data_IF_486155237386
#
_entry.id   IF_486155237386
#
_cell.length_a   1.000
_cell.length_b   1.000
_cell.length_c   1.000
_cell.angle_alpha   90.00
_cell.angle_beta   90.00
_cell.angle_gamma   90.00
#
_symmetry.space_group_name_H-M   'P 1'
#
loop_
_entity.id
_entity.type
_entity.pdbx_description
1 polymer ?
#
# COMPACT_ATOMS: atom_id res chain seq x y z
N UNK A 1 10.87 19.76 -39.67
CA UNK A 1 9.08 19.83 -39.78
C UNK A 1 8.94 17.80 -38.95
N UNK A 2 9.74 16.79 -39.18
CA UNK A 2 9.50 16.01 -38.92
C UNK A 2 9.98 15.52 -37.19
N UNK A 3 10.73 15.97 -36.27
CA UNK A 3 10.81 16.46 -35.27
C UNK A 3 9.77 16.62 -34.19
N UNK A 4 8.88 17.98 -35.18
CA UNK A 4 8.08 18.44 -34.56
C UNK A 4 6.44 17.21 -34.74
N UNK A 5 6.37 17.05 -35.26
CA UNK A 5 5.67 15.93 -36.02
C UNK A 5 5.85 14.43 -34.93
N UNK A 6 6.96 13.93 -34.72
CA UNK A 6 7.21 13.13 -33.28
C UNK A 6 6.40 13.60 -32.19
N UNK A 7 7.24 14.47 -31.93
CA UNK A 7 6.88 15.07 -30.22
C UNK A 7 5.55 15.47 -30.23
N UNK A 8 4.71 15.49 -31.36
CA UNK A 8 3.23 16.13 -31.28
C UNK A 8 2.37 14.67 -30.74
N UNK A 9 2.54 13.63 -31.88
CA UNK A 9 2.37 12.34 -31.51
C UNK A 9 2.87 11.49 -30.12
N UNK A 10 3.90 11.85 -30.04
CA UNK A 10 4.18 11.06 -28.60
C UNK A 10 3.67 12.05 -26.89
N UNK A 11 3.26 13.41 -27.56
CA UNK A 11 2.68 14.34 -26.54
C UNK A 11 0.89 13.81 -26.55
N UNK A 12 0.44 13.19 -27.67
CA UNK A 12 -1.26 12.67 -28.27
C UNK A 12 -1.25 11.45 -27.56
N UNK A 13 -0.52 10.46 -27.70
CA UNK A 13 -0.23 9.53 -27.29
C UNK A 13 -0.09 9.09 -25.41
N UNK A 14 0.84 10.02 -24.93
CA UNK A 14 0.44 9.97 -23.98
C UNK A 14 -0.60 10.48 -23.06
N UNK A 15 -1.24 12.00 -23.63
CA UNK A 15 -2.26 12.47 -22.94
C UNK A 15 -3.55 11.25 -23.38
N UNK A 16 -3.70 10.45 -24.27
CA UNK A 16 -4.70 9.67 -24.72
C UNK A 16 -4.00 8.21 -23.70
N UNK A 17 -3.14 7.57 -23.36
CA UNK A 17 -2.89 6.54 -22.55
C UNK A 17 -3.00 6.92 -21.16
N UNK A 18 -2.62 8.57 -20.67
CA UNK A 18 -3.35 9.07 -19.55
C UNK A 18 -4.78 8.77 -19.35
N UNK A 19 -5.65 9.27 -20.36
CA UNK A 19 -6.98 9.41 -20.13
C UNK A 19 -7.20 7.84 -19.95
N UNK A 20 -7.03 6.65 -20.67
CA UNK A 20 -7.25 5.44 -20.54
C UNK A 20 -6.93 4.49 -19.13
N UNK A 21 -5.85 4.67 -18.74
CA UNK A 21 -5.46 4.78 -17.15
C UNK A 21 -6.08 5.00 -16.06
N UNK A 22 -6.87 6.90 -16.51
CA UNK A 22 -7.63 7.09 -15.36
C UNK A 22 -9.17 6.19 -15.56
N UNK A 23 -9.72 6.39 -17.01
CA UNK A 23 -10.98 5.30 -16.68
C UNK A 23 -10.53 3.75 -16.64
N UNK A 24 -9.73 3.24 -16.24
CA UNK A 24 -9.69 1.67 -16.45
C UNK A 24 -9.19 2.12 -14.35
N UNK A 25 -9.10 2.95 -14.26
CA UNK A 25 -8.11 2.82 -12.37
C UNK A 25 -9.86 3.21 -12.05
N UNK A 26 -10.59 4.26 -12.52
CA UNK A 26 -11.70 4.45 -11.19
C UNK A 26 -12.54 3.24 -12.21
N UNK A 27 -12.89 2.28 -13.08
CA UNK A 27 -13.64 1.42 -13.27
C UNK A 27 -13.26 0.18 -12.21
N UNK A 28 -11.85 0.17 -12.31
CA UNK A 28 -11.61 -1.13 -11.43
C UNK A 28 -11.95 -0.35 -9.86
N UNK A 29 -11.62 1.04 -9.80
CA UNK A 29 -12.33 1.48 -8.44
C UNK A 29 -13.90 0.81 -7.92
N UNK A 30 -13.93 1.12 -8.66
CA UNK A 30 -15.91 0.79 -8.73
C UNK A 30 -16.42 -0.33 -8.60
N UNK A 31 -15.49 -1.34 -9.37
CA UNK A 31 -15.71 -2.91 -9.74
C UNK A 31 -15.12 -3.55 -8.07
N UNK A 32 -14.38 -3.03 -7.81
CA UNK A 32 -13.95 -3.65 -6.35
C UNK A 32 -14.84 -3.47 -5.49
N UNK A 33 -15.70 -2.14 -5.28
CA UNK A 33 -15.98 -1.74 -4.25
C UNK A 33 -17.91 -2.30 -4.48
N UNK A 34 -17.86 -2.99 -5.58
CA UNK A 34 -19.15 -3.24 -5.66
C UNK A 34 -19.48 -5.21 -6.47
N UNK A 35 -18.63 -5.44 -6.72
CA UNK A 35 -18.91 -6.82 -7.74
C UNK A 35 -17.37 -7.62 -7.51
N UNK A 36 -16.02 -7.23 -7.82
CA UNK A 36 -14.83 -7.76 -7.82
C UNK A 36 -14.21 -8.06 -6.51
N UNK A 37 -13.95 -9.74 -5.76
CA UNK A 37 -13.56 -10.20 -4.80
C UNK A 37 -12.28 -10.83 -5.23
N UNK A 38 -11.29 -10.63 -4.28
CA UNK A 38 -9.97 -11.42 -4.05
C UNK A 38 -10.32 -12.78 -3.98
N UNK A 39 -9.40 -13.88 -4.19
CA UNK A 39 -9.60 -14.92 -4.49
C UNK A 39 -9.25 -15.38 -2.51
N UNK A 40 -10.38 -16.38 -2.08
CA UNK A 40 -9.63 -16.68 -1.14
C UNK A 40 -8.37 -17.57 -0.55
N UNK A 41 -7.46 -17.13 0.23
CA UNK A 41 -6.13 -17.43 0.05
C UNK A 41 -5.61 -17.82 1.61
N UNK A 42 -4.49 -17.87 1.50
CA UNK A 42 -3.93 -17.90 3.53
C UNK A 42 -3.77 -16.58 4.23
N UNK A 43 -4.12 -15.50 3.56
CA UNK A 43 -4.21 -14.46 3.81
C UNK A 43 -5.56 -13.42 3.76
N UNK A 44 -6.27 -14.24 3.61
CA UNK A 44 -8.09 -13.60 3.04
C UNK A 44 -8.87 -15.06 3.33
N UNK A 45 -9.49 -15.22 4.90
CA UNK A 45 -10.44 -16.46 4.72
C UNK A 45 -12.05 -16.13 4.51
N UNK A 46 -12.30 -14.78 4.10
CA UNK A 46 -13.54 -14.56 2.88
C UNK A 46 -15.13 -14.68 3.98
N UNK A 47 -14.22 -15.00 5.39
CA UNK A 47 -15.30 -15.17 6.12
C UNK A 47 -16.19 -13.50 6.47
N UNK A 48 -17.55 -13.62 6.74
CA UNK A 48 -18.42 -12.48 6.79
C UNK A 48 -18.06 -11.82 8.30
N UNK A 49 -18.19 -10.79 8.38
CA UNK A 49 -17.39 -10.44 9.95
C UNK A 49 -16.21 -10.41 10.06
N UNK A 50 -15.69 -10.57 9.46
CA UNK A 50 -13.71 -10.80 9.80
C UNK A 50 -13.51 -9.58 10.44
N UNK A 51 -13.73 -8.13 10.70
CA UNK A 51 -13.54 -7.20 11.61
C UNK A 51 -13.79 -7.67 12.53
N UNK A 52 -14.53 -8.60 13.37
CA UNK A 52 -14.84 -8.72 14.94
C UNK A 52 -14.52 -9.73 15.42
N UNK A 53 -13.77 -10.38 14.26
CA UNK A 53 -12.27 -11.65 15.00
C UNK A 53 -11.20 -11.15 15.64
N UNK A 54 -11.17 -12.20 16.84
CA UNK A 54 -10.07 -12.37 17.31
C UNK A 54 -8.57 -11.72 16.52
N UNK A 55 -7.82 -10.83 17.20
CA UNK A 55 -6.88 -10.94 16.22
C UNK A 55 -5.40 -10.63 16.79
N UNK A 56 -4.11 -11.20 15.81
CA UNK A 56 -2.77 -10.93 16.51
C UNK A 56 -1.85 -9.98 16.22
N UNK A 57 -1.32 -9.18 16.60
CA UNK A 57 -0.43 -8.55 16.47
C UNK A 57 0.90 -9.18 16.43
N UNK A 58 1.68 -8.53 15.42
CA UNK A 58 3.06 -8.54 15.14
C UNK A 58 4.17 -7.34 14.43
N UNK A 59 5.38 -6.89 15.07
CA UNK A 59 6.05 -6.76 14.58
C UNK A 59 7.58 -6.33 14.25
N UNK A 60 7.80 -5.73 13.16
CA UNK A 60 8.95 -6.22 12.47
C UNK A 60 9.92 -4.72 12.38
N UNK A 61 11.21 -4.51 12.32
CA UNK A 61 12.14 -3.28 12.46
C UNK A 61 12.70 -4.06 10.99
N UNK A 62 13.39 -2.73 10.38
CA UNK A 62 13.93 -2.55 9.21
C UNK A 62 14.81 -1.13 9.33
N UNK A 63 16.25 -1.06 9.10
CA UNK A 63 16.83 -0.64 8.70
C UNK A 63 16.74 0.39 7.75
N UNK A 64 16.40 1.90 8.03
CA UNK A 64 16.36 2.33 7.55
C UNK A 64 17.31 3.02 6.48
N UNK A 65 18.79 2.99 6.59
CA UNK A 65 19.69 3.21 5.67
C UNK A 65 19.81 1.72 4.92
N UNK A 66 19.51 0.77 5.37
CA UNK A 66 19.48 -0.53 4.28
C UNK A 66 18.49 -0.28 3.21
N UNK A 67 17.10 0.17 3.52
CA UNK A 67 16.11 0.59 2.68
C UNK A 67 16.80 1.69 2.03
N UNK A 68 17.31 3.05 2.33
CA UNK A 68 18.14 4.20 1.57
C UNK A 68 19.30 3.19 0.65
N UNK A 69 19.68 2.63 0.72
CA UNK A 69 20.59 1.93 0.42
C UNK A 69 20.05 1.46 -1.07
N UNK A 70 18.97 0.66 -0.90
CA UNK A 70 18.30 -0.45 -1.65
C UNK A 70 17.81 0.85 -2.60
N UNK A 71 17.01 1.86 -2.32
CA UNK A 71 16.21 2.94 -2.86
C UNK A 71 17.22 3.72 -3.46
N UNK A 72 18.41 3.88 -3.39
CA UNK A 72 19.80 4.59 -4.32
C UNK A 72 20.12 3.55 -5.50
N UNK A 73 20.04 2.94 -4.89
CA UNK A 73 20.75 1.54 -6.08
C UNK A 73 19.41 1.30 -6.99
N UNK A 74 18.58 1.06 -7.08
CA UNK A 74 16.96 1.47 -7.79
C UNK A 74 16.60 2.47 -8.26
N UNK A 75 17.04 3.55 -8.03
CA UNK A 75 16.27 4.89 -8.01
C UNK A 75 15.13 4.65 -7.84
N UNK A 76 14.20 4.01 -6.74
CA UNK A 76 13.05 4.20 -6.34
C UNK A 76 12.25 4.55 -5.06
N UNK A 77 11.50 4.83 -4.24
CA UNK A 77 11.36 5.75 -3.25
C UNK A 77 11.45 4.69 -2.11
N UNK A 78 11.54 4.70 -0.64
CA UNK A 78 11.43 4.14 0.61
C UNK A 78 10.34 3.42 0.72
N UNK A 79 8.61 3.89 0.26
CA UNK A 79 7.84 3.42 -0.06
C UNK A 79 7.59 2.05 -1.17
N UNK A 80 8.16 2.29 -1.64
CA UNK A 80 8.32 1.37 -2.94
C UNK A 80 8.58 0.14 -2.51
N UNK A 81 9.88 0.01 -2.03
CA UNK A 81 10.67 -1.05 -1.35
C UNK A 81 10.11 -1.40 -0.48
N UNK A 82 9.40 -0.82 0.31
CA UNK A 82 8.76 -1.62 1.76
C UNK A 82 7.62 -2.12 1.01
N UNK A 83 6.84 -1.61 0.40
CA UNK A 83 5.70 -2.21 -0.70
C UNK A 83 6.05 -3.13 -1.10
N UNK A 84 6.99 -3.21 -1.90
CA UNK A 84 7.45 -4.39 -2.49
C UNK A 84 8.18 -6.26 -1.36
N UNK A 85 8.60 -5.69 -0.30
CA UNK A 85 8.94 -6.04 0.58
C UNK A 85 7.70 -7.10 1.14
N UNK A 86 6.51 -6.30 1.90
CA UNK A 86 5.59 -6.86 2.04
C UNK A 86 4.48 -7.70 1.06
N UNK A 87 4.72 -7.39 -0.26
CA UNK A 87 4.17 -8.09 -1.15
C UNK A 87 4.88 -9.52 -1.66
N UNK A 88 6.32 -9.58 -1.68
CA UNK A 88 6.74 -11.00 -1.27
C UNK A 88 6.94 -11.49 -0.22
N UNK A 89 6.80 -10.74 0.27
CA UNK A 89 6.54 -11.77 1.85
C UNK A 89 5.18 -12.45 1.77
N UNK A 90 4.15 -11.76 1.47
CA UNK A 90 3.32 -12.08 1.65
C UNK A 90 2.77 -13.09 0.63
N UNK A 91 3.86 -13.15 -1.20
CA UNK A 91 3.22 -13.89 -1.83
C UNK A 91 3.71 -15.57 -1.07
N UNK A 92 5.36 -15.27 -0.74
CA UNK A 92 5.82 -16.26 -0.17
C UNK A 92 5.14 -17.51 1.27
N UNK A 93 4.73 -16.34 1.60
CA UNK A 93 3.94 -17.18 3.07
C UNK A 93 2.44 -17.91 2.23
N UNK A 94 1.80 -17.37 0.99
CA UNK A 94 0.82 -17.83 0.90
C UNK A 94 1.32 -19.09 0.02
N UNK A 95 2.29 -19.32 -1.04
CA UNK A 95 2.74 -20.39 -1.17
C UNK A 95 3.40 -21.65 -0.36
N UNK A 96 4.12 -21.04 0.47
CA UNK A 96 4.14 -21.81 1.51
C UNK A 96 3.03 -22.60 2.70
N UNK A 97 2.04 -21.89 2.88
CA UNK A 97 0.81 -22.79 3.23
C UNK A 97 0.16 -23.29 2.82
N UNK A 98 -0.40 -22.78 1.17
CA UNK A 98 -0.75 -23.47 0.31
C UNK A 98 -0.43 -23.53 -1.11
N UNK A 99 0.22 -24.42 -1.45
CA UNK A 99 1.03 -24.53 -2.58
C UNK A 99 0.05 -23.56 -4.07
N UNK A 100 0.36 -23.27 -4.86
CA UNK A 100 -0.04 -22.65 -5.48
C UNK A 100 -0.73 -21.42 -5.70
N UNK A 101 -1.13 -21.01 -4.20
CA UNK A 101 -1.78 -19.91 -3.88
C UNK A 101 -0.80 -18.84 -3.63
N UNK A 102 0.31 -18.84 -4.27
CA UNK A 102 0.92 -17.56 -4.90
C UNK A 102 0.49 -16.95 -6.13
N UNK A 103 -0.24 -17.72 -7.24
CA UNK A 103 -0.84 -17.30 -7.59
C UNK A 103 -2.42 -17.04 -7.90
N UNK A 104 -2.63 -16.74 -6.61
CA UNK A 104 -4.26 -16.13 -6.47
C UNK A 104 -4.15 -14.80 -6.79
N UNK A 105 -5.69 -14.42 -7.07
CA UNK A 105 -5.96 -12.55 -7.26
C UNK A 105 -5.70 -12.38 -5.52
N UNK A 106 -5.07 -11.69 -5.79
CA UNK A 106 -4.65 -10.20 -4.46
C UNK A 106 -4.28 -9.21 -4.80
N UNK A 107 -5.22 -7.94 -4.16
CA UNK A 107 -5.01 -6.83 -4.32
C UNK A 107 -5.37 -6.72 -3.01
N UNK A 108 -3.85 -5.67 -2.53
CA UNK A 108 -3.15 -4.50 -1.23
C UNK A 108 -4.63 -3.34 -2.05
N UNK A 109 -4.79 -2.53 -0.79
CA UNK A 109 -5.51 -1.36 -0.70
C UNK A 109 -4.13 -0.37 0.18
N UNK A 110 -3.58 0.08 -1.16
CA UNK A 110 -2.27 1.28 -0.23
C UNK A 110 -3.19 2.47 0.00
N UNK A 111 -2.89 3.06 1.31
CA UNK A 111 -3.36 4.36 1.61
C UNK A 111 -2.81 5.91 1.16
N UNK A 112 -3.31 6.08 0.15
CA UNK A 112 -2.34 7.81 -0.49
C UNK A 112 -3.07 8.87 0.78
N UNK A 113 -2.16 9.47 1.35
CA UNK A 113 -2.67 10.86 1.78
C UNK A 113 -2.57 12.25 0.55
N UNK A 114 -4.30 12.57 0.85
CA UNK A 114 -4.66 12.90 -0.57
C UNK A 114 -4.64 14.75 -0.16
N UNK A 115 -3.83 15.00 1.06
CA UNK A 115 -3.02 17.00 1.13
C UNK A 115 -2.35 17.18 0.13
N UNK A 116 -2.77 18.04 -0.60
CA UNK A 116 -1.94 18.94 -1.12
C UNK A 116 -0.44 19.07 -0.88
N UNK A 117 -0.16 19.84 0.95
CA UNK A 117 0.89 20.19 1.39
C UNK A 117 1.25 19.25 2.33
N UNK A 118 2.97 18.86 2.50
CA UNK A 118 3.54 18.35 3.63
C UNK A 118 3.80 19.42 4.63
N UNK A 119 3.83 18.85 5.65
CA UNK A 119 4.45 19.88 7.01
C UNK A 119 2.68 19.33 8.14
N UNK A 120 3.86 20.10 8.91
CA UNK A 120 2.75 19.64 10.31
C UNK A 120 2.35 21.14 10.54
N UNK A 121 0.84 20.90 11.41
CA UNK A 121 0.16 22.50 11.44
C UNK A 121 -0.28 21.91 12.60
N UNK A 122 -0.86 22.60 14.12
CA UNK A 122 -1.55 22.43 15.04
C UNK A 122 -2.89 22.17 14.66
N UNK A 123 -3.60 21.32 15.69
CA UNK A 123 -5.01 21.15 15.93
C UNK A 123 -5.79 22.36 15.73
N UNK A 124 -4.99 23.54 15.92
CA UNK A 124 -5.42 24.95 16.18
C UNK A 124 -5.91 25.47 15.07
N UNK A 125 -4.80 25.66 13.83
CA UNK A 125 -4.57 25.83 12.46
C UNK A 125 -5.37 24.72 11.73
N UNK A 126 -5.60 23.89 11.81
CA UNK A 126 -6.11 22.54 11.14
C UNK A 126 -7.48 22.62 11.42
N UNK A 127 -8.22 23.46 12.23
CA UNK A 127 -9.94 23.44 12.43
C UNK A 127 -10.46 24.99 11.72
N UNK A 128 -9.25 25.73 11.90
CA UNK A 128 -9.84 27.46 11.08
C UNK A 128 -10.37 27.22 9.78
N UNK A 129 -11.46 27.77 9.50
CA UNK A 129 -11.92 28.06 8.09
C UNK A 129 -10.96 28.30 7.35
N UNK A 130 -11.37 27.71 6.33
CA UNK A 130 -10.22 27.63 4.54
C UNK A 130 -8.83 27.22 5.03
N UNK A 131 -8.87 26.31 5.84
CA UNK A 131 -7.40 25.81 6.71
C UNK A 131 -6.94 25.20 5.18
N UNK A 132 -5.71 25.50 4.87
CA UNK A 132 -4.94 24.49 4.06
C UNK A 132 -4.74 23.16 3.99
N UNK A 133 -4.39 22.62 5.64
CA UNK A 133 -4.27 21.33 5.63
C UNK A 133 -5.86 21.04 6.79
N UNK A 134 -7.14 21.09 6.39
CA UNK A 134 -7.78 21.02 7.38
C UNK A 134 -7.90 19.34 7.77
N UNK A 135 -8.90 19.76 9.25
CA UNK A 135 -8.91 18.20 10.03
C UNK A 135 -9.56 17.39 9.68
N UNK A 136 -9.27 16.03 9.88
CA UNK A 136 -10.37 15.07 9.65
C UNK A 136 -9.52 14.36 8.36
N UNK A 137 -10.65 13.09 8.16
CA UNK A 137 -9.58 12.04 7.19
C UNK A 137 -9.44 12.58 5.38
N UNK A 138 -8.28 12.73 4.94
CA UNK A 138 -7.71 12.93 3.87
C UNK A 138 -7.11 12.12 3.27
N UNK A 139 -7.69 10.65 2.35
CA UNK A 139 -6.95 10.18 1.90
C UNK A 139 -7.66 8.97 1.08
N UNK A 140 -7.24 8.34 -0.03
CA UNK A 140 -7.46 7.39 -1.38
C UNK A 140 -7.10 5.94 -1.05
N UNK A 141 -8.06 5.46 -1.63
CA UNK A 141 -7.64 3.71 -1.79
C UNK A 141 -6.48 3.72 -3.00
N UNK A 142 -5.73 2.83 -3.21
CA UNK A 142 -5.08 2.70 -4.56
C UNK A 142 -4.69 1.65 -4.38
N UNK A 143 -6.14 0.12 -5.18
CA UNK A 143 -5.74 -1.13 -5.82
C UNK A 143 -4.74 -1.20 -6.05
N UNK A 144 -3.61 -1.82 -5.91
CA UNK A 144 -2.46 -2.47 -5.93
C UNK A 144 -2.31 -3.96 -5.89
N UNK A 145 -2.43 -4.32 -7.25
CA UNK A 145 -2.22 -6.15 -7.64
C UNK A 145 -1.22 -6.67 -7.24
N UNK A 146 -0.63 -7.11 -6.22
CA UNK A 146 0.21 -7.89 -5.70
C UNK A 146 0.87 -8.99 -6.77
N UNK A 147 2.25 -8.68 -7.32
CA UNK A 147 2.88 -9.50 -8.58
C UNK A 147 2.40 -11.12 -8.13
N UNK A 148 2.27 -11.85 -8.84
CA UNK A 148 2.01 -13.09 -9.10
C UNK A 148 3.45 -14.26 -8.54
N UNK A 149 3.56 -14.80 -8.02
CA UNK A 149 4.66 -16.32 -7.33
C UNK A 149 4.82 -17.12 -8.61
N UNK A 150 5.71 -17.47 -10.00
CA UNK A 150 6.20 -18.39 -10.39
C UNK A 150 7.15 -19.01 -9.92
N UNK A 151 6.24 -20.31 -8.65
CA UNK A 151 7.09 -21.02 -7.99
C UNK A 151 7.38 -21.21 -7.03
N UNK A 152 7.98 -21.76 -6.44
CA UNK A 152 8.34 -21.82 -4.70
C UNK A 152 9.05 -20.75 -4.80
N UNK A 153 9.76 -20.05 -5.33
CA UNK A 153 10.88 -19.20 -4.78
C UNK A 153 10.89 -18.16 -6.11
N UNK A 154 11.30 -16.77 -5.56
CA UNK A 154 10.91 -15.73 -6.22
C UNK A 154 12.39 -15.39 -7.39
N UNK A 155 12.52 -16.05 -8.82
CA UNK A 155 13.49 -15.72 -9.90
C UNK A 155 14.21 -14.54 -9.12
N UNK A 156 13.08 -13.29 -9.37
CA UNK A 156 13.88 -12.14 -8.95
C UNK A 156 13.52 -11.26 -8.09
N UNK A 157 13.18 -11.07 -6.90
CA UNK A 157 12.82 -10.21 -5.47
C UNK A 157 12.62 -9.48 -6.30
N UNK A 158 13.63 -8.03 -6.69
CA UNK A 158 12.93 -6.69 -7.34
C UNK A 158 12.26 -6.48 -7.90
N UNK A 159 11.23 -7.37 -8.69
CA UNK A 159 10.84 -7.47 -9.72
C UNK A 159 9.17 -6.79 -8.43
N UNK A 160 9.01 -7.01 -7.54
CA UNK A 160 8.35 -6.92 -6.55
C UNK A 160 8.38 -5.04 -6.24
N UNK A 161 9.19 -5.09 -5.80
CA UNK A 161 9.68 -3.25 -5.92
C UNK A 161 9.18 -2.66 -7.42
N UNK A 162 9.64 -3.13 -8.19
CA UNK A 162 9.75 -2.48 -9.93
C UNK A 162 8.11 -2.40 -10.20
N UNK A 163 7.44 -3.32 -9.82
CA UNK A 163 5.79 -4.01 -10.31
C UNK A 163 4.86 -2.79 -8.96
N UNK A 164 5.32 -2.79 -8.01
CA UNK A 164 4.71 -2.12 -6.82
C UNK A 164 4.69 -0.36 -7.28
N UNK A 165 6.28 -0.12 -7.53
CA UNK A 165 6.26 1.45 -8.41
C UNK A 165 5.53 1.69 -9.35
N UNK A 166 5.77 0.75 -10.54
CA UNK A 166 5.18 1.28 -11.39
C UNK A 166 3.30 1.23 -11.09
N UNK A 167 2.71 0.52 -10.78
CA UNK A 167 1.44 0.27 -10.45
C UNK A 167 1.35 1.52 -9.22
N UNK A 168 1.44 1.92 -8.52
CA UNK A 168 1.53 3.04 -7.40
C UNK A 168 1.81 4.73 -7.86
N UNK A 169 2.63 4.58 -9.04
CA UNK A 169 3.07 5.81 -9.55
C UNK A 169 2.03 6.08 -10.60
N UNK A 170 1.68 4.89 -11.74
CA UNK A 170 0.43 4.75 -12.48
C UNK A 170 -0.96 5.53 -11.78
N UNK A 171 -1.05 5.14 -10.40
CA UNK A 171 -2.57 5.89 -9.98
C UNK A 171 -2.19 6.73 -8.96
N UNK A 172 -1.05 7.05 -9.23
CA UNK A 172 -1.06 8.30 -8.43
C UNK A 172 -1.25 9.48 -9.59
N UNK A 173 -0.74 9.41 -10.82
CA UNK A 173 -0.48 9.91 -12.06
C UNK A 173 -2.07 10.43 -12.36
N UNK A 174 -2.45 9.34 -12.05
CA UNK A 174 -4.61 9.13 -12.83
C UNK A 174 -5.22 9.73 -11.82
N UNK A 175 -6.51 11.12 -12.67
CA UNK A 175 -7.42 11.32 -12.00
C UNK A 175 -8.81 10.52 -11.21
N UNK A 176 -8.39 9.11 -11.10
CA UNK A 176 -9.38 8.09 -10.67
C UNK A 176 -9.64 8.65 -9.13
N UNK A 177 -8.36 8.94 -8.66
CA UNK A 177 -8.90 9.18 -7.22
C UNK A 177 -9.95 10.72 -6.91
N UNK A 178 -9.99 11.13 -7.93
CA UNK A 178 -10.83 13.01 -7.95
C UNK A 178 -12.28 11.84 -8.19
N UNK A 179 -11.89 11.37 -9.36
CA UNK A 179 -13.46 10.58 -9.91
C UNK A 179 -14.11 9.51 -9.29
N UNK A 180 -13.59 8.67 -8.17
CA UNK A 180 -14.08 7.92 -7.07
C UNK A 180 -14.57 8.84 -6.14
N UNK A 181 -13.75 9.89 -5.56
CA UNK A 181 -14.01 11.23 -4.44
C UNK A 181 -15.49 11.80 -4.97
N UNK A 182 -15.99 12.50 -6.42
CA UNK A 182 -16.86 12.50 -6.77
C UNK A 182 -18.24 11.36 -6.90
N UNK A 183 -17.69 10.45 -7.14
CA UNK A 183 -18.71 9.04 -7.53
C UNK A 183 -19.22 8.98 -5.95
N UNK A 184 -18.43 9.03 -4.68
CA UNK A 184 -19.04 8.76 -3.35
C UNK A 184 -19.74 10.33 -3.16
N UNK A 185 -19.45 11.35 -3.54
CA UNK A 185 -20.27 12.81 -3.00
C UNK A 185 -21.24 11.94 -4.03
N UNK A 186 -21.27 11.76 -5.36
CA UNK A 186 -22.70 11.60 -5.96
C UNK A 186 -23.85 10.61 -5.29
N UNK A 187 -22.98 9.66 -4.71
CA UNK A 187 -23.42 8.48 -4.11
C UNK A 187 -24.46 8.74 -2.42
N UNK A 188 -23.49 9.78 -1.96
CA UNK A 188 -24.33 10.32 -0.69
C UNK A 188 -25.45 11.07 -0.90
N UNK A 189 -25.52 11.85 -2.12
CA UNK A 189 -26.34 12.52 -2.59
C UNK A 189 -27.67 11.85 -3.33
N UNK A 190 -27.51 11.03 -3.34
CA UNK A 190 -28.92 10.01 -4.41
C UNK A 190 -29.05 8.81 -3.22
N UNK A 191 -28.15 8.63 -2.38
CA UNK A 191 -28.46 6.79 -2.09
C UNK A 191 -28.28 7.12 -0.30
N UNK A 192 -27.80 8.56 -0.10
CA UNK A 192 -27.15 8.58 1.80
C UNK A 192 -26.07 7.57 2.31
N UNK A 193 -25.65 8.18 3.60
CA UNK A 193 -24.08 7.89 3.93
C UNK A 193 -24.50 6.72 4.27
N UNK A 194 -25.41 5.90 3.97
CA UNK A 194 -25.56 4.52 4.30
C UNK A 194 -24.42 3.50 2.81
N UNK A 195 -25.17 4.18 1.98
CA UNK A 195 -24.61 3.27 0.74
C UNK A 195 -23.43 3.61 0.56
N UNK A 196 -22.58 4.95 1.02
CA UNK A 196 -21.71 5.16 0.96
C UNK A 196 -20.38 4.03 1.55
N UNK A 197 -20.95 4.33 2.84
CA UNK A 197 -20.39 3.49 3.88
C UNK A 197 -20.28 1.86 3.33
N UNK A 198 -21.46 1.10 2.79
CA UNK A 198 -21.51 -0.10 2.20
C UNK A 198 -20.15 -0.21 0.92
N UNK A 199 -19.70 0.73 0.40
CA UNK A 199 -19.40 0.84 -0.84
C UNK A 199 -17.77 1.00 -0.09
N UNK A 200 -17.79 1.61 0.49
CA UNK A 200 -15.87 1.85 1.47
C UNK A 200 -15.57 0.14 2.48
N UNK A 201 -17.19 0.01 3.24
CA UNK A 201 -16.82 -1.45 3.41
C UNK A 201 -16.39 -2.43 2.84
N UNK A 202 -17.42 -2.52 1.17
CA UNK A 202 -17.28 -3.58 0.40
C UNK A 202 -15.81 -3.33 -0.14
N UNK A 203 -15.30 -2.41 -0.28
CA UNK A 203 -13.87 -2.46 -1.26
C UNK A 203 -12.69 -3.10 -0.15
N UNK A 204 -13.04 -2.75 1.48
CA UNK A 204 -12.15 -3.32 2.09
C UNK A 204 -12.11 -5.17 2.08
N UNK A 205 -13.22 -5.41 2.19
CA UNK A 205 -13.88 -7.01 2.86
C UNK A 205 -13.59 -7.65 0.99
N UNK A 206 -13.39 -6.92 -0.02
CA UNK A 206 -13.03 -7.69 -1.09
C UNK A 206 -11.77 -7.49 -1.98
N UNK A 207 -10.76 -6.83 -0.67
CA UNK A 207 -9.31 -7.05 -1.13
C UNK A 207 -8.81 -8.01 0.14
N UNK A 208 -7.80 -8.35 -0.33
CA UNK A 208 -6.83 -9.22 0.80
C UNK A 208 -5.64 -8.75 1.91
N UNK A 209 -5.37 -7.60 1.48
CA UNK A 209 -4.19 -6.49 2.52
C UNK A 209 -4.65 -5.08 2.24
N UNK A 210 -4.62 -4.73 3.83
CA UNK A 210 -4.41 -2.67 3.90
C UNK A 210 -3.19 -2.36 4.33
N UNK A 211 -2.04 -1.57 3.23
CA UNK A 211 -0.91 -1.02 3.73
C UNK A 211 -0.94 0.44 3.97
N UNK A 212 -0.89 0.90 5.01
CA UNK A 212 -0.97 2.36 5.57
C UNK A 212 0.36 2.52 6.54
N UNK A 213 1.12 4.06 5.84
CA UNK A 213 2.22 4.18 6.03
C UNK A 213 1.96 5.65 6.13
N UNK A 214 2.64 6.48 7.63
CA UNK A 214 3.01 7.44 8.07
C UNK A 214 4.69 7.52 8.32
N UNK A 215 5.13 8.63 8.13
CA UNK A 215 6.42 9.19 8.20
C UNK A 215 6.42 10.02 10.34
N UNK A 216 7.32 8.80 10.88
CA UNK A 216 7.58 9.14 12.24
C UNK A 216 8.86 10.01 12.33
N UNK A 217 8.71 10.58 13.84
CA UNK A 217 9.78 11.05 14.53
C UNK A 217 10.94 10.46 14.16
N UNK A 218 12.39 11.62 13.43
CA UNK A 218 13.38 11.56 13.38
C UNK A 218 14.30 11.53 14.55
N UNK A 219 13.79 12.03 15.58
CA UNK A 219 14.26 12.18 16.73
C UNK A 219 14.08 11.18 17.83
N UNK A 220 14.91 10.87 19.16
CA UNK A 220 14.27 10.32 20.09
C UNK A 220 13.04 11.00 21.19
N UNK A 221 11.88 10.28 20.88
CA UNK A 221 11.32 11.14 21.68
C UNK A 221 10.87 11.08 22.71
N UNK A 222 10.19 10.98 24.01
CA UNK A 222 9.53 11.00 25.31
C UNK A 222 8.52 10.65 26.05
N UNK A 223 8.03 9.91 26.76
CA UNK A 223 6.49 10.29 27.35
C UNK A 223 7.08 10.14 29.21
N UNK A 224 6.49 11.27 29.57
CA UNK A 224 6.83 11.33 30.47
C UNK A 224 8.48 11.49 31.23
N UNK A 225 9.32 11.91 30.45
CA UNK A 225 10.45 11.82 30.59
C UNK A 225 11.19 10.74 30.76
N UNK A 226 10.57 9.56 30.08
CA UNK A 226 11.00 8.66 29.81
C UNK A 226 11.14 8.28 28.17
N UNK A 227 12.50 7.58 27.08
CA UNK A 227 12.58 7.48 26.56
C UNK A 227 12.05 6.36 25.76
N UNK A 228 11.04 7.07 24.36
CA UNK A 228 9.92 5.93 23.67
C UNK A 228 10.99 5.01 22.85
N UNK A 229 11.22 3.84 22.87
CA UNK A 229 11.55 2.99 21.83
C UNK A 229 10.89 2.51 20.96
N UNK A 230 10.51 2.97 20.60
CA UNK A 230 8.96 2.73 19.32
C UNK A 230 7.96 2.87 19.00
N UNK A 231 7.40 3.42 17.87
CA UNK A 231 6.46 3.90 17.44
C UNK A 231 5.46 2.55 16.75
N UNK A 232 4.60 2.25 16.79
CA UNK A 232 3.84 1.49 16.07
C UNK A 232 2.18 1.84 15.55
N UNK A 233 1.38 1.62 14.32
CA UNK A 233 0.43 1.93 14.37
C UNK A 233 -0.44 0.56 13.40
N UNK A 234 -1.72 0.67 13.66
CA UNK A 234 -2.11 -0.08 12.67
C UNK A 234 -3.72 -0.05 12.87
N UNK A 235 -4.48 0.06 11.77
CA UNK A 235 -6.20 -0.05 11.62
C UNK A 235 -6.62 -1.35 12.07
N UNK A 236 -7.31 -1.25 13.29
CA UNK A 236 -8.05 -2.35 13.46
C UNK A 236 -9.58 -2.28 13.06
N UNK A 237 -9.89 -3.39 12.94
CA UNK A 237 -11.54 -3.87 12.60
C UNK A 237 -12.13 -3.14 11.43
N UNK A 238 -10.53 -2.77 10.40
CA UNK A 238 -10.64 -3.23 8.90
C UNK A 238 -11.76 -5.04 8.37
N UNK A 239 -12.36 -4.98 7.27
CA UNK A 239 -12.88 -6.03 7.10
C UNK A 239 -12.11 -6.59 5.83
N UNK A 240 -10.90 -7.23 6.66
CA UNK A 240 -9.59 -8.09 6.15
C UNK A 240 -8.87 -8.52 7.39
N UNK A 241 -8.40 -9.97 6.47
CA UNK A 241 -7.67 -10.72 7.93
C UNK A 241 -6.36 -10.45 8.21
N UNK A 242 -5.80 -9.89 6.61
CA UNK A 242 -4.26 -8.99 7.18
C UNK A 242 -4.38 -7.41 6.62
N UNK A 243 -3.80 -6.58 7.81
CA UNK A 243 -3.65 -4.91 7.84
C UNK A 243 -2.25 -4.78 7.77
N UNK A 244 -1.54 -3.94 7.43
CA UNK A 244 -0.15 -3.68 8.00
C UNK A 244 -0.04 -2.02 7.92
N UNK A 245 0.74 -1.49 9.39
CA UNK A 245 1.17 -0.26 9.18
C UNK A 245 2.33 0.21 9.58
N UNK A 246 2.99 0.91 8.60
CA UNK A 246 4.23 1.21 8.64
C UNK A 246 4.48 2.67 9.22
N UNK A 247 5.65 2.57 10.07
CA UNK A 247 6.18 4.17 10.15
C UNK A 247 7.42 4.20 10.54
N UNK A 248 8.02 5.23 10.23
CA UNK A 248 9.52 5.51 10.27
C UNK A 248 9.58 5.73 11.93
N UNK A 249 11.00 5.86 12.94
CA UNK A 249 11.22 6.12 13.89
C UNK A 249 12.40 5.85 14.20
N UNK A 250 13.29 6.77 14.49
CA UNK A 250 15.18 6.77 15.37
C UNK A 250 15.30 5.98 13.41
N UNK A 251 15.78 6.42 12.74
CA UNK A 251 16.48 5.53 11.64
C UNK A 251 16.12 3.80 11.52
N UNK A 252 14.70 3.68 11.79
CA UNK A 252 14.18 2.26 11.65
C UNK A 252 13.08 2.32 10.96
N UNK A 253 12.53 1.29 9.92
CA UNK A 253 11.14 1.63 9.70
C UNK A 253 10.70 0.62 10.43
N UNK A 254 9.28 0.36 11.04
CA UNK A 254 8.47 -0.72 11.71
C UNK A 254 7.52 -0.71 11.39
N UNK A 255 7.02 -1.88 10.94
CA UNK A 255 6.09 -2.37 10.17
C UNK A 255 5.04 -3.34 11.47
N UNK A 256 4.19 -2.79 11.90
CA UNK A 256 2.70 -3.70 12.47
C UNK A 256 1.79 -4.33 11.64
N UNK A 257 2.21 -5.57 11.57
CA UNK A 257 0.61 -6.31 10.82
C UNK A 257 -0.26 -7.00 11.77
N UNK A 258 -1.06 -6.63 11.65
CA UNK A 258 -2.77 -7.10 12.36
C UNK A 258 -2.75 -8.41 11.68
N UNK A 259 -3.43 -9.30 12.32
CA UNK A 259 -4.19 -10.91 11.72
C UNK A 259 -5.03 -11.39 11.99
N UNK A 260 -5.86 -11.69 11.70
CA UNK A 260 -6.82 -12.77 11.95
C UNK A 260 -5.82 -13.94 12.52
N UNK A 261 -6.42 -14.00 14.13
CA UNK A 261 -5.84 -15.19 14.69
C UNK A 261 -6.24 -16.28 14.35
N UNK A 262 -5.64 -17.71 14.62
CA UNK A 262 -6.24 -19.51 13.83
C UNK A 262 -6.59 -19.06 12.52
N UNK A 263 -5.92 -17.71 12.01
CA UNK A 263 -6.37 -18.03 10.62
C UNK A 263 -4.83 -18.04 9.63
N UNK A 264 -4.14 -16.77 10.21
CA UNK A 264 -2.67 -16.44 9.85
C UNK A 264 -1.94 -17.05 10.93
N UNK A 265 -0.92 -17.58 10.82
CA UNK A 265 0.58 -17.50 11.74
C UNK A 265 1.15 -16.46 11.60
N UNK A 266 1.14 -15.85 13.07
CA UNK A 266 1.99 -14.45 13.05
C UNK A 266 3.08 -14.31 12.78
N UNK A 267 3.82 -15.45 13.40
CA UNK A 267 5.45 -15.36 13.62
C UNK A 267 5.92 -16.19 11.56
N UNK A 268 5.61 -17.14 11.38
CA UNK A 268 5.47 -17.60 9.71
C UNK A 268 5.47 -15.90 8.75
N UNK A 269 4.36 -15.64 9.06
CA UNK A 269 4.13 -14.12 8.27
C UNK A 269 5.47 -13.61 8.26
N UNK A 270 5.88 -13.33 9.49
CA UNK A 270 7.39 -12.10 9.73
C UNK A 270 7.95 -12.76 9.41
N UNK A 271 8.50 -13.73 9.31
CA UNK A 271 9.63 -14.69 8.95
C UNK A 271 9.63 -14.70 7.24
N UNK A 272 8.89 -15.33 6.44
CA UNK A 272 8.70 -14.59 5.39
C UNK A 272 8.81 -12.87 4.83
N UNK A 273 8.05 -12.32 5.24
CA UNK A 273 8.43 -10.70 5.02
C UNK A 273 9.98 -10.04 5.35
N UNK A 274 10.38 -11.09 6.62
CA UNK A 274 11.97 -10.33 6.88
C UNK A 274 13.03 -11.20 5.93
N UNK A 275 12.26 -12.26 5.13
CA UNK A 275 13.52 -13.01 4.20
C UNK A 275 13.14 -12.61 3.45
N UNK A 276 12.03 -11.86 2.65
CA UNK A 276 12.05 -11.25 1.52
C UNK A 276 12.54 -9.98 1.43
N UNK A 277 12.56 -9.21 2.62
CA UNK A 277 13.45 -7.79 2.61
C UNK A 277 14.85 -8.60 2.28
N UNK A 278 15.74 -9.73 3.25
CA UNK A 278 16.91 -9.79 3.41
C UNK A 278 17.27 -10.44 1.28
N UNK A 279 16.24 -10.93 0.56
CA UNK A 279 16.30 -11.26 -0.72
C UNK A 279 16.30 -10.01 -1.33
N UNK A 280 15.85 -8.70 -1.31
CA UNK A 280 15.35 -7.40 -1.99
C UNK A 280 16.94 -6.89 -2.20
N UNK A 281 17.18 -6.94 -0.21
CA UNK A 281 18.73 -6.06 -0.05
C UNK A 281 19.75 -6.33 -0.63
N UNK A 282 20.26 -8.05 -0.59
CA UNK A 282 21.02 -9.10 -1.42
C UNK A 282 20.99 -8.40 -2.90
N UNK A 283 19.75 -8.84 -3.80
CA UNK A 283 19.55 -8.99 -5.40
C UNK A 283 19.46 -7.06 -5.73
N UNK A 284 19.53 -6.47 -4.87
CA UNK A 284 20.05 -4.75 -5.14
C UNK A 284 21.30 -3.98 -4.83
N UNK A 285 22.17 -5.13 -4.08
CA UNK A 285 24.04 -4.78 -3.45
C UNK A 285 24.51 -5.22 -4.93
N UNK A 286 23.52 -6.31 -5.23
CA UNK A 286 24.48 -7.25 -6.72
C UNK A 286 23.74 -6.64 -7.91
N UNK A 287 22.71 -5.64 -8.04
CA UNK A 287 22.38 -5.13 -9.28
C UNK A 287 23.18 -3.86 -9.46
N UNK A 288 23.69 -4.02 -11.03
CA UNK A 288 24.50 -3.00 -11.80
C UNK A 288 23.70 -1.65 -11.41
N UNK A 289 24.19 -0.97 -11.50
CA UNK A 289 24.06 0.74 -10.71
C UNK A 289 23.55 1.18 -11.85
N UNK A 290 22.46 1.66 -11.72
CA UNK A 290 21.75 2.91 -12.46
C UNK A 290 22.81 3.89 -13.24
N UNK A 291 22.08 3.71 -14.69
CA UNK A 291 22.93 5.01 -15.35
C UNK A 291 22.75 6.18 -15.05
N UNK A 292 23.70 7.35 -14.81
CA UNK A 292 23.56 8.07 -14.41
C UNK A 292 23.29 9.02 -15.51
N UNK A 293 21.87 9.72 -14.90
CA UNK A 293 21.52 10.73 -15.97
C UNK A 293 21.69 11.58 -16.06
#
# INVERSE_FOLDING_TARGET
MEGKKKRIRKCFLGIFSSILNTLSDFCSSIMIGSFVEDDKSPIRSGHSGVEFLPVSLVTMSFSLDQIKQIRTKLGVTINDVISGTIFLGTRMYMEAISKGSGKARTTSLVLLNTRMFGGYKSVQEMTKPNAELPWGNHFAFLSVSIPKLSGSEPKDPLQFVWKARKIIQRKRASFAVYLTAKYLQLVNKFRGPEAVSKYLHNTLKNTSIGITNVMGPGEQMALANHPINGFYFVVTNSPQSLMTGVVSYMGKLRVAALVEKDFIDPQKYTLYVENAFQMILKAACEAPAPPAN
#
